data_IF_622321025528
#
_entry.id   IF_622321025528
#
_cell.length_a   1.000
_cell.length_b   1.000
_cell.length_c   1.000
_cell.angle_alpha   90.00
_cell.angle_beta   90.00
_cell.angle_gamma   90.00
#
_symmetry.space_group_name_H-M   'P 1'
#
loop_
_entity.id
_entity.type
_entity.pdbx_description
1 polymer ?
#
# COMPACT_ATOMS: atom_id res chain seq x y z
N UNK A 1 -6.63 -15.20 3.18
CA UNK A 1 -7.39 -14.51 4.36
C UNK A 1 -6.22 -13.33 5.35
N UNK A 2 -5.82 -12.41 5.17
CA UNK A 2 -4.63 -11.60 6.11
C UNK A 2 -5.50 -11.92 7.47
N UNK A 3 -4.57 -12.21 8.32
CA UNK A 3 -4.82 -13.10 9.76
C UNK A 3 -4.95 -12.03 10.48
N UNK A 4 -6.00 -11.09 10.86
CA UNK A 4 -5.99 -9.74 11.32
C UNK A 4 -5.48 -9.54 12.79
N UNK A 5 -5.38 -10.95 13.48
CA UNK A 5 -4.80 -11.19 14.62
C UNK A 5 -3.51 -11.09 14.85
N UNK A 6 -2.28 -11.19 14.01
CA UNK A 6 -1.03 -10.58 13.88
C UNK A 6 -0.73 -9.46 13.87
N UNK A 7 -1.65 -8.56 13.74
CA UNK A 7 -1.53 -6.96 13.98
C UNK A 7 -2.06 -6.62 14.35
N UNK A 8 -1.38 -5.86 16.13
CA UNK A 8 -2.18 -5.67 16.83
C UNK A 8 -2.09 -4.19 16.89
N UNK A 9 -2.17 -3.13 15.67
CA UNK A 9 -2.15 -1.80 16.12
C UNK A 9 -3.56 -1.52 16.17
N UNK A 10 -4.09 -1.10 16.89
CA UNK A 10 -5.56 -0.70 17.83
C UNK A 10 -5.25 0.69 16.90
N UNK A 11 -6.26 0.12 16.18
CA UNK A 11 -7.21 1.33 15.38
C UNK A 11 -8.14 2.37 16.43
N UNK A 12 -8.00 3.42 16.45
CA UNK A 12 -8.72 4.47 16.99
C UNK A 12 -8.51 6.11 16.99
N UNK A 13 -9.61 6.90 16.47
CA UNK A 13 -8.43 8.14 16.32
C UNK A 13 -8.52 8.85 17.56
N UNK A 14 -9.06 8.28 19.13
CA UNK A 14 -8.91 8.64 20.32
C UNK A 14 -7.20 8.43 20.19
N UNK A 15 -6.72 7.13 19.84
CA UNK A 15 -5.08 6.59 20.31
C UNK A 15 -4.39 7.76 19.71
N UNK A 16 -5.04 8.05 18.19
CA UNK A 16 -4.07 8.85 17.34
C UNK A 16 -4.23 10.46 17.49
N UNK A 17 -4.85 10.76 18.65
CA UNK A 17 -5.15 12.07 18.98
C UNK A 17 -4.10 12.35 19.96
N UNK A 18 -3.97 11.16 20.61
CA UNK A 18 -3.17 10.80 22.04
C UNK A 18 -1.72 11.14 21.63
N UNK A 19 -1.62 10.20 20.78
CA UNK A 19 0.00 9.74 19.96
C UNK A 19 0.28 11.36 19.75
N UNK A 20 -0.17 11.91 18.75
CA UNK A 20 0.00 13.55 17.98
C UNK A 20 0.35 14.33 19.13
N UNK A 21 -0.72 14.52 20.46
CA UNK A 21 -0.67 14.93 22.09
C UNK A 21 0.70 15.04 22.60
N UNK A 22 1.21 13.96 22.61
CA UNK A 22 2.07 13.70 23.03
C UNK A 22 3.52 13.55 22.27
N UNK A 23 3.41 13.49 21.08
CA UNK A 23 4.59 14.41 20.04
C UNK A 23 4.27 15.39 20.14
N UNK A 24 3.67 16.32 20.81
CA UNK A 24 3.95 17.61 20.80
C UNK A 24 2.87 18.60 20.16
N UNK A 25 2.15 17.47 18.92
CA UNK A 25 1.15 18.52 18.02
C UNK A 25 0.08 18.70 18.58
N UNK A 26 -0.23 19.98 19.26
CA UNK A 26 -1.54 20.49 19.54
C UNK A 26 -2.71 21.15 18.85
N UNK A 27 -3.95 20.95 19.31
CA UNK A 27 -4.95 21.31 18.35
C UNK A 27 -4.67 23.14 18.63
N UNK A 28 -4.65 24.19 17.61
CA UNK A 28 -4.62 25.50 17.95
C UNK A 28 -6.52 25.59 17.77
N UNK A 29 -6.49 26.62 17.68
CA UNK A 29 -8.03 27.71 17.91
C UNK A 29 -8.92 27.13 16.86
N UNK A 30 -8.50 27.12 15.73
CA UNK A 30 -9.36 26.43 14.37
C UNK A 30 -9.33 25.22 14.42
N UNK A 31 -8.51 24.32 15.30
CA UNK A 31 -8.97 22.74 15.82
C UNK A 31 -7.89 22.13 14.69
N UNK A 32 -6.41 22.78 13.88
CA UNK A 32 -5.69 22.60 13.20
C UNK A 32 -4.49 21.82 14.68
N UNK A 33 -3.82 21.02 14.36
CA UNK A 33 -2.61 20.07 14.94
C UNK A 33 -1.63 21.37 14.11
N UNK A 34 -0.76 22.13 15.85
CA UNK A 34 0.16 22.57 15.73
C UNK A 34 1.94 21.90 16.26
N UNK A 35 2.72 22.19 16.15
CA UNK A 35 3.91 21.88 16.92
C UNK A 35 3.72 23.69 17.82
N UNK A 36 4.29 22.94 19.38
CA UNK A 36 4.46 23.41 20.15
C UNK A 36 6.05 24.19 19.34
N UNK A 37 6.04 25.53 19.76
CA UNK A 37 7.77 25.84 19.41
C UNK A 37 9.18 25.55 20.50
N UNK A 38 8.17 25.27 21.66
CA UNK A 38 9.46 24.57 22.71
C UNK A 38 10.38 23.61 22.13
N UNK A 39 10.21 22.62 20.99
CA UNK A 39 11.12 21.64 21.02
C UNK A 39 12.23 22.01 19.88
N UNK A 40 12.49 23.40 19.06
CA UNK A 40 12.96 23.73 18.11
C UNK A 40 14.21 24.46 18.94
N UNK A 41 14.71 24.87 20.18
CA UNK A 41 15.40 26.00 20.82
C UNK A 41 15.29 27.27 19.78
N UNK A 42 13.98 27.49 18.93
CA UNK A 42 13.60 28.79 18.67
C UNK A 42 12.79 29.69 19.57
N UNK A 43 13.34 31.04 19.53
CA UNK A 43 12.67 31.93 20.42
C UNK A 43 11.61 31.88 20.13
N UNK A 44 10.56 32.66 21.39
CA UNK A 44 9.16 32.70 21.08
C UNK A 44 8.01 33.23 20.26
N UNK A 45 8.94 34.13 19.76
CA UNK A 45 8.31 35.60 19.01
C UNK A 45 7.53 35.01 17.30
N UNK A 46 7.50 33.90 16.91
CA UNK A 46 6.27 33.91 16.01
C UNK A 46 5.05 33.18 15.84
N UNK A 47 4.39 34.29 16.46
CA UNK A 47 2.76 33.81 17.21
C UNK A 47 2.35 32.80 16.02
N UNK A 48 2.66 31.15 15.52
CA UNK A 48 2.39 30.54 14.61
C UNK A 48 2.68 29.18 14.39
N UNK A 49 2.36 28.59 15.42
CA UNK A 49 3.37 27.13 15.01
C UNK A 49 3.17 26.32 13.79
N UNK A 50 3.99 25.65 13.16
CA UNK A 50 4.03 25.07 11.79
C UNK A 50 2.46 23.81 12.03
N UNK A 51 2.09 24.39 10.81
CA UNK A 51 1.00 23.49 11.07
C UNK A 51 0.87 22.08 10.45
N UNK A 52 0.75 21.12 11.28
CA UNK A 52 0.87 19.49 10.64
C UNK A 52 0.10 19.71 9.00
N UNK A 53 0.65 19.45 7.92
CA UNK A 53 0.20 19.61 7.07
C UNK A 53 0.51 18.11 6.24
N UNK A 54 -0.25 17.38 4.94
CA UNK A 54 0.16 16.62 4.30
C UNK A 54 0.23 16.72 2.74
N UNK A 55 1.12 16.73 2.08
CA UNK A 55 1.06 17.11 0.63
C UNK A 55 0.79 15.29 0.10
N UNK A 56 -0.44 15.04 -0.39
CA UNK A 56 -0.72 13.76 -0.97
C UNK A 56 -0.92 13.55 -2.65
N UNK A 57 0.10 12.87 -3.18
CA UNK A 57 0.11 12.84 -4.85
C UNK A 57 -0.93 11.76 -4.93
N UNK A 58 -1.70 12.09 -6.35
CA UNK A 58 -3.00 11.39 -6.37
C UNK A 58 -3.29 10.91 -7.92
N UNK A 59 -3.10 10.02 -8.35
CA UNK A 59 -3.96 9.73 -9.59
C UNK A 59 -4.85 10.05 -10.08
N UNK A 60 -5.47 10.81 -10.56
CA UNK A 60 -6.64 11.86 -11.25
C UNK A 60 -7.95 10.70 -12.02
N UNK A 61 -7.25 9.94 -12.72
CA UNK A 61 -8.45 8.77 -13.75
C UNK A 61 -8.55 7.77 -13.00
N UNK A 62 -7.98 7.45 -11.48
CA UNK A 62 -8.37 6.25 -11.13
C UNK A 62 -9.21 6.32 -9.59
N UNK A 63 -10.92 6.18 -9.88
CA UNK A 63 -11.82 6.45 -8.87
C UNK A 63 -11.77 5.90 -7.36
N UNK A 64 -10.88 4.89 -7.75
CA UNK A 64 -11.06 3.98 -6.04
C UNK A 64 -9.17 4.65 -5.66
N UNK A 65 -8.50 5.23 -5.92
CA UNK A 65 -7.35 6.11 -5.36
C UNK A 65 -8.56 7.46 -4.91
N UNK A 66 -8.83 7.80 -5.71
CA UNK A 66 -9.69 9.45 -5.67
C UNK A 66 -10.24 8.99 -3.89
N UNK A 67 -11.14 8.34 -4.09
CA UNK A 67 -12.52 7.88 -3.06
C UNK A 67 -11.57 7.77 -2.00
N UNK A 68 -10.12 7.19 -2.16
CA UNK A 68 -9.17 6.27 -0.57
C UNK A 68 -9.13 7.43 0.06
N UNK A 69 -8.31 8.87 -0.86
CA UNK A 69 -7.71 9.67 -0.99
C UNK A 69 -8.54 10.86 -0.20
N UNK A 70 -9.82 11.02 -0.66
CA UNK A 70 -10.88 11.80 0.10
C UNK A 70 -11.35 11.39 0.92
N UNK A 71 -11.42 10.36 1.95
CA UNK A 71 -11.42 9.40 3.13
C UNK A 71 -10.86 9.49 3.88
N UNK A 72 -9.30 9.56 3.28
CA UNK A 72 -8.00 9.57 4.37
C UNK A 72 -8.08 11.18 4.76
N UNK A 73 -8.17 12.33 3.86
CA UNK A 73 -8.02 13.81 4.04
C UNK A 73 -9.25 13.60 5.24
N UNK A 74 -10.60 13.23 5.00
CA UNK A 74 -12.08 13.62 6.20
C UNK A 74 -11.38 13.23 7.36
N UNK A 75 -10.92 11.81 7.28
CA UNK A 75 -10.26 11.19 8.57
C UNK A 75 -9.09 11.96 9.27
N UNK A 76 -8.57 12.49 8.45
CA UNK A 76 -6.90 12.79 8.88
C UNK A 76 -7.82 14.48 9.61
N UNK A 77 -8.41 14.90 8.83
CA UNK A 77 -9.24 16.55 9.39
C UNK A 77 -9.56 16.31 10.38
N UNK A 78 -10.63 15.52 10.88
CA UNK A 78 -10.89 15.35 11.82
C UNK A 78 -10.20 15.06 13.19
N UNK A 79 -8.69 14.79 13.03
CA UNK A 79 -7.96 14.72 14.21
C UNK A 79 -6.98 16.14 13.41
N UNK A 80 -7.09 17.01 12.83
CA UNK A 80 -6.63 18.01 12.80
C UNK A 80 -5.44 17.95 12.22
N UNK A 81 -5.30 17.46 11.14
CA UNK A 81 -4.08 16.91 10.26
C UNK A 81 -4.88 17.72 9.13
N UNK A 82 -4.10 18.88 8.01
CA UNK A 82 -4.32 19.47 7.28
C UNK A 82 -3.96 18.27 6.03
N UNK A 83 -4.83 18.13 4.80
CA UNK A 83 -4.46 17.25 3.68
C UNK A 83 -4.69 18.16 2.37
N UNK A 84 -3.52 17.83 1.85
CA UNK A 84 -3.64 18.87 0.32
C UNK A 84 -3.54 17.86 -0.61
N UNK A 85 -4.76 16.97 -1.45
CA UNK A 85 -4.48 16.25 -2.37
C UNK A 85 -4.29 17.20 -3.75
N UNK A 86 -3.02 16.47 -4.62
CA UNK A 86 -2.28 16.71 -5.31
C UNK A 86 -3.09 15.65 -7.07
N UNK A 87 -4.53 15.96 -7.55
CA UNK A 87 -4.63 15.37 -8.07
C UNK A 87 -3.89 15.08 -9.83
N UNK A 88 -3.21 15.02 -9.95
CA UNK A 88 -2.36 14.41 -11.02
C UNK A 88 -2.52 13.46 -12.19
N UNK A 89 -1.97 13.63 -13.15
CA UNK A 89 -2.24 12.45 -14.62
C UNK A 89 -1.50 11.57 -14.12
N UNK A 90 -1.10 10.23 -14.73
CA UNK A 90 -0.38 9.34 -14.71
C UNK A 90 0.85 9.50 -14.93
N UNK A 91 1.28 10.46 -15.81
CA UNK A 91 2.96 10.93 -16.04
C UNK A 91 3.35 11.74 -15.44
N UNK A 92 2.56 12.64 -15.00
CA UNK A 92 3.21 12.94 -13.64
C UNK A 92 3.07 13.00 -12.09
N UNK A 93 1.98 11.64 -12.32
CA UNK A 93 2.07 10.68 -11.01
C UNK A 93 3.56 9.93 -11.07
N UNK A 94 3.98 9.51 -11.86
CA UNK A 94 4.61 7.96 -11.94
C UNK A 94 6.29 9.28 -11.81
N UNK A 95 6.48 10.37 -12.67
CA UNK A 95 7.43 11.50 -12.11
C UNK A 95 7.63 11.66 -10.77
N UNK A 96 6.34 11.84 -10.02
CA UNK A 96 6.54 12.42 -9.04
C UNK A 96 7.17 11.47 -7.93
N UNK A 97 6.13 10.35 -8.15
CA UNK A 97 6.49 9.13 -7.41
C UNK A 97 8.57 8.73 -7.56
N UNK A 98 8.50 8.84 -8.55
CA UNK A 98 10.31 8.58 -9.10
C UNK A 98 11.13 9.55 -8.19
N UNK A 99 10.47 10.71 -7.53
CA UNK A 99 11.31 11.66 -7.10
C UNK A 99 11.37 11.69 -5.32
N UNK A 100 11.07 10.33 -5.13
CA UNK A 100 11.27 9.39 -3.98
C UNK A 100 10.94 10.48 -2.48
N UNK A 101 9.47 11.30 -2.33
CA UNK A 101 9.41 12.05 -1.79
C UNK A 101 9.77 13.25 -1.59
N UNK A 102 10.49 14.23 -2.24
CA UNK A 102 11.11 15.20 -2.38
C UNK A 102 9.77 16.21 -2.97
N UNK A 103 8.89 15.74 -3.58
CA UNK A 103 7.61 17.28 -4.02
C UNK A 103 6.45 16.32 -3.02
N UNK A 104 6.51 15.60 -2.05
CA UNK A 104 4.91 15.50 -1.93
C UNK A 104 5.96 14.90 0.01
N UNK A 105 4.38 14.51 0.57
CA UNK A 105 4.55 13.54 2.33
C UNK A 105 4.15 12.65 1.79
N UNK A 106 3.26 12.18 1.13
CA UNK A 106 3.10 10.52 0.49
C UNK A 106 2.08 10.70 -0.63
N UNK A 107 1.87 8.92 -0.99
CA UNK A 107 1.37 8.99 -2.35
C UNK A 107 0.12 7.83 -2.13
N UNK A 108 -0.96 8.10 -3.34
CA UNK A 108 -2.00 6.41 -2.98
C UNK A 108 -1.50 5.93 -4.16
N UNK A 109 -0.81 4.63 -3.83
CA UNK A 109 -0.20 4.23 -5.28
C UNK A 109 -1.01 2.61 -5.30
N UNK A 110 -0.34 1.77 -6.26
CA UNK A 110 -0.50 0.38 -6.28
C UNK A 110 0.58 -0.75 -7.27
N UNK A 111 0.93 -1.92 -6.74
CA UNK A 111 1.90 -2.06 -6.75
C UNK A 111 1.05 -3.42 -7.39
N UNK A 112 1.12 -4.03 -9.04
CA UNK A 112 0.94 -5.61 -9.00
C UNK A 112 1.60 -6.47 -7.97
N UNK A 113 1.51 -7.64 -7.71
CA UNK A 113 2.25 -9.13 -7.19
C UNK A 113 2.82 -9.46 -8.37
N UNK A 114 4.33 -9.68 -7.80
CA UNK A 114 5.60 -10.83 -8.44
C UNK A 114 5.00 -11.91 -7.57
N UNK A 115 4.99 -13.01 -8.91
CA UNK A 115 5.08 -14.45 -8.15
C UNK A 115 6.34 -14.58 -7.50
N UNK A 116 7.34 -14.18 -6.96
CA UNK A 116 8.18 -14.01 -5.96
C UNK A 116 8.41 -12.84 -5.31
N UNK A 117 8.08 -12.97 -4.16
CA UNK A 117 7.96 -11.95 -2.92
C UNK A 117 9.27 -10.97 -2.59
N UNK A 118 10.55 -12.19 -2.50
CA UNK A 118 12.02 -11.64 -2.56
C UNK A 118 12.15 -10.82 -3.57
N UNK A 119 11.78 -10.85 -4.52
CA UNK A 119 11.88 -9.64 -5.77
C UNK A 119 11.08 -8.40 -5.79
N UNK A 120 9.74 -8.68 -5.30
CA UNK A 120 8.86 -7.90 -5.18
C UNK A 120 9.02 -7.11 -3.88
N UNK A 121 9.70 -7.30 -2.61
CA UNK A 121 10.25 -6.68 -1.33
C UNK A 121 11.31 -6.19 -1.61
N UNK A 122 11.93 -6.53 -2.46
CA UNK A 122 13.53 -5.86 -2.96
C UNK A 122 13.43 -4.70 -3.17
N UNK A 123 12.52 -4.53 -4.34
CA UNK A 123 12.10 -3.00 -5.41
C UNK A 123 11.88 -2.40 -4.51
N UNK A 124 10.96 -2.80 -3.88
CA UNK A 124 9.91 -1.77 -2.52
C UNK A 124 10.58 -1.37 -1.43
N UNK A 125 11.32 -2.10 -0.95
CA UNK A 125 11.66 -1.83 0.84
C UNK A 125 13.11 -1.89 0.80
N UNK A 126 13.67 -2.27 0.08
CA UNK A 126 15.44 -2.28 -0.09
C UNK A 126 15.89 -0.61 -0.45
N UNK A 127 16.73 -0.21 0.31
CA UNK A 127 17.01 1.09 0.22
C UNK A 127 17.52 1.36 -1.19
N UNK A 128 18.24 0.71 -1.87
CA UNK A 128 18.35 0.62 -3.34
C UNK A 128 17.45 0.55 -3.97
N UNK A 129 16.21 -0.02 -3.85
CA UNK A 129 15.26 -0.97 -4.82
C UNK A 129 14.75 0.44 -5.83
N UNK A 130 14.26 -0.56 -7.17
CA UNK A 130 13.97 0.42 -8.09
C UNK A 130 12.81 0.96 -8.17
N UNK A 131 11.81 0.56 -6.80
CA UNK A 131 10.47 1.26 -6.95
C UNK A 131 10.21 1.43 -5.06
N UNK A 132 11.73 1.64 -4.89
CA UNK A 132 11.61 2.20 -3.53
C UNK A 132 10.99 3.91 -3.31
N UNK A 133 9.71 4.20 -3.80
CA UNK A 133 9.23 5.46 -3.94
C UNK A 133 8.83 6.34 -2.58
N UNK A 134 9.24 5.04 -1.61
CA UNK A 134 9.32 6.28 0.20
C UNK A 134 10.69 6.58 -0.18
N UNK A 135 11.64 6.36 -0.37
CA UNK A 135 12.94 6.62 0.28
C UNK A 135 13.41 6.10 1.37
N UNK A 136 12.51 4.50 1.30
CA UNK A 136 13.15 4.17 2.84
C UNK A 136 14.23 3.92 2.56
N UNK A 137 15.35 3.43 3.96
CA UNK A 137 16.97 3.34 4.26
C UNK A 137 16.71 2.45 5.71
N UNK A 138 16.83 1.37 5.44
CA UNK A 138 17.48 0.72 6.75
C UNK A 138 18.01 -0.70 6.49
N UNK A 139 19.38 -0.31 7.11
CA UNK A 139 19.91 -1.61 6.93
C UNK A 139 19.64 -3.24 7.23
N UNK A 140 18.63 -2.86 9.01
CA UNK A 140 18.48 -4.23 9.16
C UNK A 140 17.26 -4.72 7.80
N UNK A 141 16.47 -4.41 7.36
CA UNK A 141 15.32 -4.35 6.15
C UNK A 141 16.19 -4.74 5.20
N UNK A 142 17.26 -4.17 4.60
CA UNK A 142 17.92 -4.31 3.61
C UNK A 142 18.62 -5.55 3.65
N UNK A 143 19.33 -6.11 4.72
CA UNK A 143 19.84 -7.62 5.51
C UNK A 143 18.88 -9.03 5.34
N UNK A 144 17.50 -8.19 5.91
CA UNK A 144 16.43 -9.53 5.97
C UNK A 144 15.86 -9.90 4.42
N UNK A 145 16.21 -8.96 3.57
CA UNK A 145 15.51 -9.34 1.97
C UNK A 145 16.42 -10.21 1.80
N UNK A 146 18.18 -9.60 1.66
CA UNK A 146 18.92 -9.79 1.16
C UNK A 146 19.51 -11.67 1.67
N UNK A 147 18.98 -11.57 2.85
CA UNK A 147 18.99 -13.48 3.62
C UNK A 147 18.47 -13.97 3.19
N UNK A 148 16.93 -13.64 2.87
CA UNK A 148 15.62 -14.14 2.29
C UNK A 148 15.81 -15.00 0.71
N UNK A 149 16.25 -13.51 0.18
CA UNK A 149 16.35 -14.15 -1.59
C UNK A 149 17.36 -15.27 -1.39
N UNK A 150 18.85 -15.27 -0.88
CA UNK A 150 19.72 -16.15 -0.82
C UNK A 150 19.32 -17.69 -0.47
N UNK A 151 18.00 -17.85 0.37
CA UNK A 151 17.82 -18.74 1.50
C UNK A 151 17.13 -19.67 0.59
N UNK A 152 17.45 -20.76 0.43
CA UNK A 152 16.85 -22.17 -0.25
C UNK A 152 15.86 -22.87 0.31
N UNK A 153 15.94 -22.86 2.14
CA UNK A 153 14.94 -23.28 2.46
C UNK A 153 13.84 -22.76 2.78
N UNK A 154 12.72 -22.83 2.13
CA UNK A 154 11.28 -22.51 2.66
C UNK A 154 10.95 -21.59 3.55
N UNK A 155 10.90 -22.51 4.57
CA UNK A 155 10.73 -22.00 6.04
C UNK A 155 11.55 -21.41 6.36
N UNK A 156 12.71 -21.26 6.34
CA UNK A 156 13.42 -20.27 7.23
C UNK A 156 13.28 -18.70 6.03
N UNK A 157 13.47 -18.92 5.04
CA UNK A 157 12.82 -17.93 4.12
C UNK A 157 11.49 -17.06 4.57
N UNK A 158 10.62 -18.27 4.75
CA UNK A 158 9.65 -17.46 5.27
C UNK A 158 9.58 -17.15 6.99
N UNK A 159 10.21 -17.62 7.43
CA UNK A 159 10.83 -16.60 9.17
C UNK A 159 11.21 -15.08 8.67
N UNK A 160 12.50 -15.27 7.79
CA UNK A 160 12.99 -13.77 7.31
C UNK A 160 11.74 -13.04 6.95
N UNK A 161 11.23 -13.09 5.52
CA UNK A 161 10.04 -12.17 5.51
C UNK A 161 8.95 -11.88 6.30
N UNK A 162 8.51 -12.48 7.34
CA UNK A 162 7.68 -12.55 8.61
C UNK A 162 8.41 -11.30 9.22
N UNK A 163 10.10 -11.51 9.31
CA UNK A 163 10.33 -10.18 10.43
C UNK A 163 10.43 -8.71 9.94
N UNK A 164 10.42 -9.56 8.45
CA UNK A 164 10.53 -8.29 7.17
C UNK A 164 9.53 -7.49 7.78
N UNK A 165 8.15 -8.23 7.38
CA UNK A 165 6.74 -7.46 7.64
C UNK A 165 6.69 -6.93 8.65
N UNK A 166 7.09 -7.81 9.98
CA UNK A 166 7.03 -7.40 11.18
C UNK A 166 7.84 -5.66 11.52
N UNK A 167 8.53 -5.67 11.22
CA UNK A 167 9.45 -4.47 10.89
C UNK A 167 8.93 -3.30 10.00
N UNK A 168 8.45 -3.51 9.08
CA UNK A 168 8.20 -2.68 8.19
C UNK A 168 6.80 -2.29 8.77
N UNK A 169 6.04 -2.44 8.99
CA UNK A 169 4.42 -2.69 9.78
C UNK A 169 4.71 -2.11 10.74
N UNK A 170 5.57 -2.28 11.65
CA UNK A 170 6.38 -0.93 13.14
C UNK A 170 6.40 -0.15 12.82
N UNK A 171 7.28 0.07 11.99
CA UNK A 171 7.56 1.59 11.29
C UNK A 171 6.67 2.52 10.86
N UNK A 172 5.50 1.58 9.62
CA UNK A 172 4.57 2.34 9.19
C UNK A 172 4.80 2.86 8.08
N UNK A 173 5.77 2.11 7.69
CA UNK A 173 6.27 2.60 5.88
C UNK A 173 5.38 2.48 5.11
N UNK A 174 4.25 1.12 5.01
CA UNK A 174 3.18 1.10 4.21
C UNK A 174 2.27 0.39 4.99
N UNK A 175 1.25 1.26 4.25
CA UNK A 175 -0.42 1.14 4.77
C UNK A 175 -0.81 0.46 3.75
N UNK A 176 -1.12 -0.89 3.82
CA UNK A 176 -2.28 -1.53 3.00
C UNK A 176 -3.61 -0.99 2.92
N UNK A 177 -4.28 -0.25 2.38
CA UNK A 177 -5.73 -0.08 2.37
C UNK A 177 -6.40 -1.17 1.83
N UNK A 178 -6.88 -1.87 0.47
CA UNK A 178 -7.63 -2.88 0.15
C UNK A 178 -6.96 -3.14 -0.84
N UNK A 179 -7.13 -4.60 -1.43
CA UNK A 179 -7.17 -5.33 -2.24
C UNK A 179 -8.47 -5.62 -3.12
N UNK A 180 -8.21 -4.60 -4.12
CA UNK A 180 -9.46 -4.20 -5.29
C UNK A 180 -9.85 -6.03 -5.33
N UNK A 181 -11.14 -6.30 -5.95
CA UNK A 181 -11.08 -7.25 -6.81
C UNK A 181 -11.24 -6.79 -7.94
N UNK A 182 -10.97 -8.01 -9.03
CA UNK A 182 -11.14 -7.95 -10.94
C UNK A 182 -12.45 -8.71 -10.97
N UNK A 183 -13.04 -8.07 -11.20
CA UNK A 183 -14.38 -8.24 -12.23
C UNK A 183 -14.27 -8.55 -13.45
N UNK A 184 -14.67 -9.75 -14.08
CA UNK A 184 -14.51 -10.13 -15.53
C UNK A 184 -16.49 -10.28 -15.75
N UNK A 185 -16.38 -9.91 -16.91
CA UNK A 185 -17.84 -9.98 -17.68
C UNK A 185 -17.64 -10.86 -18.68
N UNK A 186 -17.95 -12.23 -19.26
CA UNK A 186 -17.81 -12.94 -21.02
C UNK A 186 -19.30 -13.31 -20.87
N UNK A 187 -19.18 -13.75 -22.27
CA UNK A 187 -20.56 -14.04 -23.08
C UNK A 187 -20.15 -15.13 -22.50
N UNK A 188 -22.06 -15.75 -22.02
CA UNK A 188 -22.02 -17.21 -21.52
C UNK A 188 -21.92 -18.63 -22.65
N UNK A 189 -21.14 -18.49 -23.74
CA UNK A 189 -20.64 -19.04 -24.53
C UNK A 189 -19.24 -19.31 -24.96
N UNK A 190 -18.23 -18.35 -24.00
CA UNK A 190 -16.84 -18.16 -23.73
C UNK A 190 -16.59 -19.35 -22.96
N UNK A 191 -16.10 -20.12 -23.60
CA UNK A 191 -15.02 -21.24 -22.29
C UNK A 191 -13.83 -20.72 -21.87
N UNK A 192 -13.76 -20.38 -21.00
CA UNK A 192 -12.41 -19.97 -20.35
C UNK A 192 -11.36 -20.75 -19.61
N UNK A 193 -11.73 -22.20 -20.43
CA UNK A 193 -10.52 -23.03 -19.80
C UNK A 193 -10.55 -23.46 -18.71
N UNK A 194 -9.54 -23.68 -17.66
CA UNK A 194 -9.32 -23.74 -15.98
C UNK A 194 -10.15 -22.73 -15.78
N UNK A 195 -10.75 -21.23 -16.16
CA UNK A 195 -11.48 -20.70 -15.43
C UNK A 195 -12.86 -20.55 -15.91
N UNK A 196 -12.92 -21.91 -16.02
CA UNK A 196 -15.09 -21.88 -16.64
C UNK A 196 -15.49 -21.98 -15.67
N UNK A 197 -14.88 -22.28 -13.95
CA UNK A 197 -15.68 -22.35 -12.61
C UNK A 197 -16.24 -21.15 -12.00
N UNK A 198 -15.58 -19.94 -13.03
CA UNK A 198 -15.36 -18.35 -12.01
C UNK A 198 -16.86 -18.21 -12.23
N UNK A 199 -17.82 -18.43 -13.25
CA UNK A 199 -18.95 -18.15 -13.60
C UNK A 199 -20.08 -18.78 -12.63
N UNK A 200 -19.59 -19.76 -11.76
CA UNK A 200 -20.84 -20.35 -10.17
C UNK A 200 -20.92 -19.64 -9.16
N UNK A 201 -20.47 -18.57 -9.26
CA UNK A 201 -20.51 -17.37 -7.79
C UNK A 201 -20.01 -18.41 -7.16
N UNK A 202 -18.99 -19.27 -6.97
CA UNK A 202 -18.12 -20.24 -5.83
C UNK A 202 -16.77 -19.34 -5.96
N UNK A 203 -16.57 -19.00 -4.91
CA UNK A 203 -15.06 -18.27 -5.02
C UNK A 203 -14.04 -19.37 -5.08
N UNK A 204 -13.46 -18.41 -5.81
CA UNK A 204 -12.15 -19.06 -7.15
C UNK A 204 -11.10 -19.67 -5.59
N UNK A 205 -11.02 -20.52 -5.53
CA UNK A 205 -9.73 -21.53 -5.00
C UNK A 205 -8.78 -21.40 -5.78
N UNK A 206 -7.36 -20.98 -5.66
CA UNK A 206 -5.95 -21.00 -6.23
C UNK A 206 -5.99 -22.98 -6.27
N UNK A 207 -6.15 -23.30 -5.20
CA UNK A 207 -6.39 -24.65 -5.26
C UNK A 207 -6.91 -25.69 -6.22
N UNK A 208 -8.12 -25.49 -6.84
CA UNK A 208 -9.27 -26.39 -7.48
C UNK A 208 -8.63 -26.47 -8.79
N UNK A 209 -7.69 -26.06 -9.25
CA UNK A 209 -7.02 -26.69 -10.80
C UNK A 209 -5.81 -27.26 -10.80
N UNK A 210 -6.55 -28.46 -10.70
CA UNK A 210 -5.52 -29.82 -10.88
C UNK A 210 -4.68 -29.53 -11.98
N UNK A 211 -3.28 -29.28 -11.84
CA UNK A 211 -2.45 -28.86 -12.74
C UNK A 211 -1.63 -28.04 -13.16
N UNK A 212 -2.53 -26.75 -12.56
CA UNK A 212 -2.26 -24.91 -13.10
C UNK A 212 -1.67 -25.02 -11.60
N UNK A 213 -0.44 -24.06 -11.88
CA UNK A 213 0.22 -22.82 -10.72
C UNK A 213 -1.12 -22.29 -10.12
N UNK A 214 -1.06 -21.74 -8.82
CA UNK A 214 -2.06 -21.31 -8.20
C UNK A 214 -2.19 -19.89 -8.75
N UNK A 215 -3.06 -19.48 -9.07
CA UNK A 215 -3.45 -18.39 -9.74
C UNK A 215 -3.33 -17.26 -8.52
N UNK A 216 -1.97 -16.50 -8.46
CA UNK A 216 -1.89 -15.36 -7.91
C UNK A 216 -2.72 -14.15 -8.81
N UNK A 217 -3.63 -13.42 -7.48
CA UNK A 217 -5.23 -12.58 -7.73
C UNK A 217 -4.17 -11.43 -8.53
N UNK A 218 -3.85 -11.56 -10.10
CA UNK A 218 -3.53 -10.72 -10.30
C UNK A 218 -4.39 -10.49 -11.79
N UNK A 219 -5.01 -9.54 -12.38
CA UNK A 219 -5.18 -9.40 -14.07
C UNK A 219 -4.41 -9.95 -15.26
N UNK A 220 -3.10 -9.67 -14.55
CA UNK A 220 -1.91 -10.15 -15.49
C UNK A 220 -2.03 -11.54 -15.44
N UNK A 221 -2.57 -12.34 -14.53
CA UNK A 221 -2.21 -13.89 -14.66
C UNK A 221 -3.93 -14.45 -16.00
N UNK A 222 -4.59 -13.71 -15.43
CA UNK A 222 -5.52 -14.45 -16.00
C UNK A 222 -5.46 -14.30 -17.82
N UNK A 223 -4.79 -13.49 -18.53
CA UNK A 223 -4.41 -13.73 -19.47
C UNK A 223 -3.31 -14.23 -20.07
N UNK A 224 -2.21 -15.39 -19.60
CA UNK A 224 -1.61 -15.79 -19.38
C UNK A 224 -2.07 -17.28 -20.36
N UNK A 225 -3.36 -17.64 -19.96
CA UNK A 225 -4.30 -18.32 -20.36
C UNK A 225 -5.28 -18.71 -21.24
N UNK A 226 -4.99 -17.55 -22.04
CA UNK A 226 -5.99 -16.93 -23.18
C UNK A 226 -6.20 -18.11 -24.10
N UNK A 227 -4.52 -18.59 -24.60
CA UNK A 227 -4.86 -19.38 -25.56
C UNK A 227 -5.86 -20.51 -25.28
N UNK A 228 -6.30 -20.81 -24.11
CA UNK A 228 -6.53 -22.06 -23.64
C UNK A 228 -8.13 -21.29 -23.89
N UNK A 229 -8.55 -19.97 -23.95
CA UNK A 229 -10.42 -19.69 -24.09
C UNK A 229 -10.84 -20.41 -25.82
N UNK A 230 -11.93 -21.23 -25.44
CA UNK A 230 -12.66 -21.93 -26.53
C UNK A 230 -14.14 -21.42 -26.77
N UNK A 231 -14.61 -20.99 -27.93
CA UNK A 231 -16.23 -20.38 -28.03
C UNK A 231 -16.86 -21.19 -28.26
N UNK A 232 -17.93 -21.65 -27.76
CA UNK A 232 -18.85 -23.09 -28.06
C UNK A 232 -19.79 -22.26 -28.73
N UNK A 233 -20.15 -22.65 -29.79
CA UNK A 233 -21.26 -22.54 -30.85
C UNK A 233 -22.62 -23.06 -30.11
N UNK A 234 -23.52 -22.19 -30.21
CA UNK A 234 -24.89 -22.37 -29.74
C UNK A 234 -25.27 -23.72 -30.56
#
# INVERSE_FOLDING_TARGET
AMNRRRYPRSFGAALAARLLDQAGWKKNADGWRVQSAARRGERPEASGGQVLELNVIVWKDELFRRTAAELIRAQLGALGIRVTLHLVDATTYNRLADDMGTSYDTFIGGWGGLLDPGDNLAKKFHSGGSQNYMGYNNSEVDQLIDRARQTRDHNAARRLYRRLVERLTAEAVFLPLAYPDYVFAADARLSLGPYSQLGSGAPFTPSAVEGHPPVVDSWYEFHKFAHEWRWQPR
#
